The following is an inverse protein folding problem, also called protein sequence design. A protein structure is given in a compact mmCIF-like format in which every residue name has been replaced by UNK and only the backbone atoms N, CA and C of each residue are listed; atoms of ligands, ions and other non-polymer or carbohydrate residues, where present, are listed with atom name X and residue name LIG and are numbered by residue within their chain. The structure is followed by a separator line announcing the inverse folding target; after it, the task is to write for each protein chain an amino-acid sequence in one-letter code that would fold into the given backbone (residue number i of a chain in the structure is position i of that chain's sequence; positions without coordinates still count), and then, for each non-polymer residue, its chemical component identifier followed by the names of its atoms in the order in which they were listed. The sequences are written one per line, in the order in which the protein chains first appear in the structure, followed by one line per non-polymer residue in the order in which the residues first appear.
data_IF_616354718153
#
_entry.id   IF_616354718153
#
_cell.length_a   1.000
_cell.length_b   1.000
_cell.length_c   1.000
_cell.angle_alpha   90.00
_cell.angle_beta   90.00
_cell.angle_gamma   90.00
#
_symmetry.space_group_name_H-M   'P 1'
#
loop_
_entity.id
_entity.type
_entity.pdbx_description
1 polymer ?
#
# COMPACT_ATOMS: atom_id res chain seq x y z
N UNK A 1 10.51 13.61 5.27
CA UNK A 1 9.46 12.74 4.03
C UNK A 1 9.63 11.01 4.46
N UNK A 2 10.82 10.49 4.00
CA UNK A 2 11.21 8.94 3.54
C UNK A 2 10.56 8.33 4.73
N UNK A 3 10.33 8.14 5.87
CA UNK A 3 9.32 7.39 6.98
C UNK A 3 8.53 7.29 6.79
N UNK A 4 7.54 8.31 6.57
CA UNK A 4 6.27 8.73 5.93
C UNK A 4 5.70 7.97 4.63
N UNK A 5 6.78 8.30 3.71
CA UNK A 5 6.87 7.94 2.09
C UNK A 5 6.81 5.84 2.89
N UNK A 6 7.62 5.60 3.32
CA UNK A 6 8.11 4.17 3.50
C UNK A 6 6.35 3.47 4.31
N UNK A 7 5.99 4.22 5.24
CA UNK A 7 4.46 3.80 5.86
C UNK A 7 3.60 4.13 4.50
N UNK A 8 3.82 4.67 4.03
CA UNK A 8 2.35 4.66 3.11
C UNK A 8 2.57 3.53 1.87
N UNK A 9 4.28 3.87 1.56
CA UNK A 9 4.20 1.76 0.87
C UNK A 9 3.92 1.28 1.31
N UNK A 10 3.95 0.78 2.66
CA UNK A 10 3.44 -0.44 3.31
C UNK A 10 2.17 -0.34 3.95
N UNK A 11 1.18 0.84 3.68
CA UNK A 11 0.19 0.70 4.02
C UNK A 11 -1.07 -0.36 4.18
N UNK A 12 -1.07 -0.53 2.98
CA UNK A 12 -1.86 -1.76 3.19
C UNK A 12 -1.77 -3.26 4.16
N UNK A 13 -0.53 -3.33 3.76
CA UNK A 13 0.26 -4.64 4.93
C UNK A 13 -0.01 -4.24 6.62
N UNK A 14 0.15 -2.64 6.63
CA UNK A 14 0.18 -2.10 7.78
C UNK A 14 -1.15 -2.32 8.48
N UNK A 15 -2.13 -2.03 7.84
CA UNK A 15 -3.21 -1.86 8.21
C UNK A 15 -3.95 -2.69 8.43
N UNK A 16 -3.56 -4.35 8.16
CA UNK A 16 -4.16 -5.52 8.37
C UNK A 16 -2.95 -6.07 9.08
N UNK A 17 -1.41 -5.54 9.19
CA UNK A 17 -0.91 -6.50 10.34
C UNK A 17 0.67 -5.45 10.94
N UNK A 18 -0.03 -4.90 11.80
CA UNK A 18 0.37 -3.40 11.72
C UNK A 18 2.07 -4.33 12.86
N UNK A 19 2.24 -5.31 13.66
CA UNK A 19 3.44 -6.31 13.84
C UNK A 19 4.34 -6.08 12.84
N UNK A 20 4.05 -5.98 11.51
CA UNK A 20 4.95 -6.30 10.33
C UNK A 20 5.59 -4.33 10.46
N UNK A 21 5.46 -3.38 10.85
CA UNK A 21 5.95 -2.46 11.18
C UNK A 21 7.73 -2.60 11.15
N UNK A 22 8.13 -3.25 11.85
CA UNK A 22 9.69 -3.43 11.67
C UNK A 22 10.00 -3.81 10.18
N UNK A 23 9.49 -4.50 9.70
CA UNK A 23 9.75 -5.60 8.66
C UNK A 23 9.74 -4.54 7.73
N UNK A 24 8.54 -3.66 7.80
CA UNK A 24 8.31 -2.48 6.07
C UNK A 24 9.23 -1.71 6.50
N UNK A 25 9.36 -1.31 7.47
CA UNK A 25 10.41 -0.52 7.86
C UNK A 25 11.91 -0.41 7.21
N UNK A 26 12.59 -1.75 7.81
CA UNK A 26 13.70 -2.17 7.45
C UNK A 26 14.06 -2.58 6.23
N UNK A 27 13.08 -3.13 5.47
CA UNK A 27 12.88 -3.61 3.54
C UNK A 27 13.04 -2.26 2.69
N UNK A 28 12.65 -1.55 3.14
CA UNK A 28 12.70 -0.72 2.71
C UNK A 28 13.95 0.69 2.64
N UNK A 29 13.83 1.13 3.87
CA UNK A 29 14.69 1.94 4.46
C UNK A 29 16.59 2.14 4.59
N UNK A 30 16.75 0.89 4.45
CA UNK A 30 18.11 0.27 4.83
C UNK A 30 19.08 0.69 3.58
N UNK A 31 18.95 1.31 2.28
CA UNK A 31 19.71 2.10 1.39
C UNK A 31 19.99 3.12 1.98
N UNK A 32 19.19 4.05 2.98
CA UNK A 32 19.31 5.62 3.36
C UNK A 32 19.89 5.45 5.10
N UNK A 33 20.64 4.33 5.27
CA UNK A 33 21.24 4.02 6.91
C UNK A 33 22.77 4.86 7.01
N UNK A 34 23.03 4.88 5.68
CA UNK A 34 24.69 5.62 5.87
C UNK A 34 24.21 7.09 5.63
N UNK A 35 23.32 8.02 4.77
CA UNK A 35 23.37 8.89 4.88
C UNK A 35 22.19 9.49 6.40
N UNK A 36 21.86 9.07 7.07
CA UNK A 36 20.70 9.82 7.94
C UNK A 36 20.70 9.33 9.51
N UNK A 37 21.90 9.71 10.42
CA UNK A 37 22.03 9.32 11.43
C UNK A 37 20.23 8.75 12.75
N UNK A 38 19.38 9.71 12.15
CA UNK A 38 17.81 9.19 12.48
C UNK A 38 17.51 8.16 12.07
N UNK A 39 17.62 7.56 10.61
CA UNK A 39 17.24 6.09 10.01
C UNK A 39 18.04 5.55 10.45
N UNK A 40 19.56 5.24 10.91
CA UNK A 40 20.60 4.42 11.43
C UNK A 40 19.54 3.48 12.71
N UNK A 41 19.49 5.04 13.79
CA UNK A 41 18.75 5.26 14.64
C UNK A 41 17.45 3.95 14.79
N UNK A 42 16.39 4.26 13.55
CA UNK A 42 15.29 4.01 13.66
C UNK A 42 15.82 2.36 13.19
N UNK A 43 16.51 2.09 12.96
CA UNK A 43 16.49 0.07 11.76
C UNK A 43 17.27 -0.21 13.38
N UNK A 44 18.18 0.19 13.93
CA UNK A 44 18.67 -0.28 14.97
C UNK A 44 17.69 -0.58 16.20
N UNK A 45 16.48 0.08 16.20
CA UNK A 45 15.40 0.16 17.22
C UNK A 45 14.33 -1.21 16.64
N UNK A 46 14.36 -1.19 14.76
CA UNK A 46 13.46 -1.99 14.40
C UNK A 46 14.43 -3.73 14.51
N UNK A 47 15.19 -3.99 14.47
CA UNK A 47 16.27 -4.75 14.87
C UNK A 47 16.49 -5.60 16.32
N UNK A 48 15.86 -4.55 17.02
CA UNK A 48 16.13 -5.25 18.76
C UNK A 48 14.32 -5.09 19.00
N UNK A 49 13.49 -4.49 18.59
CA UNK A 49 12.34 -4.71 19.14
C UNK A 49 11.63 -5.71 18.21
N UNK A 50 12.01 -5.79 16.30
CA UNK A 50 11.05 -6.35 15.50
C UNK A 50 10.47 -8.10 16.29
N UNK A 51 11.61 -8.78 16.31
CA UNK A 51 11.84 -10.03 16.59
C UNK A 51 10.63 -10.64 17.73
N UNK A 52 10.71 -9.25 18.81
CA UNK A 52 9.35 -9.49 19.27
C UNK A 52 7.90 -9.85 18.71
N UNK A 53 7.92 -9.31 17.64
CA UNK A 53 6.10 -9.24 17.28
C UNK A 53 5.82 -9.92 15.73
N UNK A 54 7.64 -9.84 15.29
CA UNK A 54 7.45 -10.81 13.65
C UNK A 54 8.66 -11.78 13.92
N UNK A 55 8.70 -13.19 13.74
CA UNK A 55 9.58 -14.23 13.54
C UNK A 55 10.76 -13.83 12.04
N UNK A 56 10.22 -13.26 11.04
CA UNK A 56 11.18 -13.00 10.46
C UNK A 56 11.33 -11.09 9.54
N UNK A 57 12.59 -11.10 10.08
CA UNK A 57 13.20 -9.34 9.42
C UNK A 57 13.83 -9.41 8.66
N UNK A 58 13.55 -8.75 7.69
CA UNK A 58 14.57 -8.59 6.46
C UNK A 58 16.15 -8.31 7.07
N UNK A 59 17.22 -8.89 6.31
CA UNK A 59 18.65 -8.12 6.52
C UNK A 59 18.96 -7.56 5.33
N UNK A 60 18.31 -7.80 4.20
CA UNK A 60 18.35 -6.66 3.10
C UNK A 60 17.52 -5.75 2.88
N UNK A 61 17.69 -5.01 1.70
CA UNK A 61 16.83 -3.80 1.09
C UNK A 61 15.58 -5.14 0.35
N UNK A 62 14.83 -5.54 0.37
CA UNK A 62 14.14 -6.60 -0.21
C UNK A 62 12.49 -5.70 -1.12
N UNK A 63 12.16 -4.40 -0.32
CA UNK A 63 11.18 -3.81 -0.74
C UNK A 63 11.32 -2.22 -1.32
N UNK A 64 9.96 -1.64 -2.10
CA UNK A 64 10.47 -0.30 -2.59
C UNK A 64 10.73 0.71 -2.00
N UNK A 65 12.01 1.27 -2.63
CA UNK A 65 12.41 2.32 -1.93
C UNK A 65 11.62 3.37 -1.40
N UNK A 66 11.45 4.57 -0.28
CA UNK A 66 10.60 5.37 -0.23
C UNK A 66 11.26 6.71 -0.97
N UNK A 67 10.56 7.91 -1.70
CA UNK A 67 11.01 8.99 -1.93
C UNK A 67 10.74 8.86 -3.31
N UNK A 68 10.45 8.00 -3.95
CA UNK A 68 10.56 7.46 -5.54
C UNK A 68 8.96 7.68 -5.82
N UNK A 69 8.96 7.33 -7.36
CA UNK A 69 7.26 7.73 -8.10
C UNK A 69 6.51 7.28 -7.51
N UNK A 70 6.73 6.15 -6.93
CA UNK A 70 5.28 4.73 -6.51
C UNK A 70 5.20 5.45 -5.12
N UNK A 71 3.81 5.98 -4.96
CA UNK A 71 3.32 6.20 -3.84
C UNK A 71 2.71 5.47 -2.58
N UNK A 72 1.66 4.39 -3.29
CA UNK A 72 0.74 3.57 -2.69
C UNK A 72 0.60 1.85 -3.79
N UNK A 73 0.39 1.32 -2.65
CA UNK A 73 0.37 -0.44 -2.85
C UNK A 73 -1.11 0.04 -2.42
N UNK A 74 -1.98 -0.62 -3.35
CA UNK A 74 -3.95 -1.06 -3.25
C UNK A 74 -4.05 -1.87 -3.37
N UNK A 75 -3.51 -3.45 -2.02
CA UNK A 75 -4.20 -4.40 -2.21
C UNK A 75 -5.39 -4.80 -1.51
N UNK A 76 -6.24 -5.61 -2.33
CA UNK A 76 -7.43 -5.90 -1.94
C UNK A 76 -8.33 -7.09 -2.73
N UNK A 77 -8.10 -7.08 -4.02
CA UNK A 77 -8.56 -7.67 -5.53
C UNK A 77 -8.27 -9.03 -4.66
N UNK A 78 -8.71 -10.23 -5.00
CA UNK A 78 -8.47 -11.55 -4.67
C UNK A 78 -7.69 -12.61 -6.17
N UNK A 79 -8.25 -12.00 -7.36
CA UNK A 79 -7.78 -12.08 -8.49
C UNK A 79 -7.54 -10.81 -9.57
N UNK A 80 -6.92 -11.20 -10.83
CA UNK A 80 -6.49 -9.85 -11.62
C UNK A 80 -7.50 -9.06 -11.88
N UNK A 81 -6.66 -7.30 -11.93
CA UNK A 81 -7.54 -6.17 -11.94
C UNK A 81 -7.28 -6.30 -13.23
N UNK A 82 -8.94 -5.96 -13.77
CA UNK A 82 -8.89 -6.07 -15.65
C UNK A 82 -9.00 -4.40 -16.06
N UNK A 83 -9.68 -3.61 -14.83
CA UNK A 83 -9.47 -2.20 -15.40
C UNK A 83 -9.65 -1.37 -13.99
N UNK A 84 -9.34 -0.07 -13.86
CA UNK A 84 -9.57 1.01 -13.26
C UNK A 84 -9.95 2.09 -14.00
N UNK A 85 -10.44 3.05 -13.02
CA UNK A 85 -10.61 4.63 -13.15
C UNK A 85 -10.63 5.12 -11.80
N UNK A 86 -10.18 6.57 -12.05
CA UNK A 86 -10.53 7.54 -11.47
C UNK A 86 -11.81 8.54 -11.49
N UNK A 87 -12.00 9.08 -10.34
CA UNK A 87 -13.30 10.00 -9.94
C UNK A 87 -12.31 11.20 -10.66
N UNK A 88 -13.56 12.05 -10.96
CA UNK A 88 -12.82 13.47 -11.84
C UNK A 88 -12.18 14.49 -11.23
N UNK A 89 -12.17 14.24 -9.87
CA UNK A 89 -11.39 14.94 -8.45
C UNK A 89 -9.90 14.50 -8.34
N UNK A 90 -9.75 13.40 -8.83
CA UNK A 90 -8.42 12.45 -8.54
C UNK A 90 -8.56 12.12 -7.33
N UNK A 91 -9.78 11.55 -6.38
CA UNK A 91 -9.51 11.49 -5.15
C UNK A 91 -9.59 10.13 -4.94
N UNK A 92 -10.65 9.77 -5.44
CA UNK A 92 -11.27 8.14 -5.38
C UNK A 92 -11.06 7.34 -6.62
N UNK A 93 -9.85 6.06 -6.58
CA UNK A 93 -9.91 5.21 -7.98
C UNK A 93 -10.43 3.97 -7.71
N UNK A 94 -11.43 3.98 -8.60
CA UNK A 94 -12.46 2.63 -8.29
C UNK A 94 -11.54 1.41 -9.26
N UNK A 95 -11.52 0.32 -8.79
CA UNK A 95 -10.74 -0.81 -10.12
C UNK A 95 -11.97 -2.39 -9.57
N UNK A 96 -11.88 -2.80 -10.80
CA UNK A 96 -12.58 -4.27 -11.09
C UNK A 96 -11.95 -5.37 -11.59
N UNK A 97 -12.18 -6.38 -11.12
CA UNK A 97 -12.44 -7.44 -11.13
C UNK A 97 -12.93 -8.68 -11.13
N UNK A 98 -13.58 -9.49 -10.34
CA UNK A 98 -14.78 -10.37 -9.87
C UNK A 98 -15.95 -9.18 -9.11
N UNK A 99 -15.69 -8.45 -8.42
CA UNK A 99 -15.89 -7.15 -7.69
C UNK A 99 -15.12 -5.93 -7.75
N UNK A 100 -15.87 -4.81 -7.66
CA UNK A 100 -15.43 -3.57 -7.56
C UNK A 100 -14.92 -2.78 -6.53
N UNK A 101 -13.99 -2.49 -6.49
CA UNK A 101 -13.26 -2.10 -5.30
C UNK A 101 -12.87 -0.65 -5.29
N UNK A 102 -13.23 0.36 -4.04
CA UNK A 102 -13.15 1.88 -4.29
C UNK A 102 -11.91 2.19 -3.13
N UNK A 103 -10.43 3.10 -3.46
CA UNK A 103 -9.86 3.36 -2.90
C UNK A 103 -9.26 5.12 -2.69
N UNK A 104 -9.56 5.36 -1.52
CA UNK A 104 -9.38 6.54 -1.18
C UNK A 104 -7.61 7.00 -1.01
N UNK A 105 -7.40 8.14 -2.30
CA UNK A 105 -5.78 7.84 -2.95
C UNK A 105 -5.40 8.88 -1.38
N UNK A 106 -6.09 9.82 -1.35
CA UNK A 106 -5.52 10.42 0.06
C UNK A 106 -4.82 9.92 0.99
N UNK A 107 -5.68 8.47 1.72
CA UNK A 107 -5.05 8.05 2.55
C UNK A 107 -5.02 6.53 2.55
N UNK A 108 -4.76 6.03 1.39
CA UNK A 108 -4.53 4.81 1.06
C UNK A 108 -5.26 3.41 0.74
N UNK A 109 -6.62 3.77 2.05
CA UNK A 109 -7.57 3.22 2.68
C UNK A 109 -8.95 2.59 1.48
N UNK A 110 -9.17 1.39 1.37
CA UNK A 110 -9.98 0.99 1.14
C UNK A 110 -11.42 0.99 1.71
N UNK A 111 -11.64 2.08 0.67
CA UNK A 111 -13.26 2.87 1.20
C UNK A 111 -14.74 1.89 0.73
N UNK A 112 -14.67 0.97 -0.08
CA UNK A 112 -15.86 -0.04 -0.36
C UNK A 112 -15.09 -1.12 -0.95
N UNK A 113 -15.38 -2.44 -0.50
CA UNK A 113 -15.44 -3.65 -1.17
C UNK A 113 -17.14 -3.73 -2.05
N UNK A 114 -17.11 -3.99 -3.22
CA UNK A 114 -18.79 -4.83 -3.67
C UNK A 114 -18.70 -6.16 -4.18
N UNK A 115 -19.45 -6.92 -4.00
CA UNK A 115 -18.93 -8.00 -5.13
C UNK A 115 -21.16 -7.96 -5.78
N UNK A 116 -20.96 -7.14 -7.21
CA UNK A 116 -22.21 -7.20 -7.85
C UNK A 116 -23.21 -8.63 -8.33
N UNK A 117 -22.85 -9.62 -7.94
CA UNK A 117 -23.18 -10.90 -7.70
C UNK A 117 -23.39 -11.72 -9.58
N UNK A 118 -22.54 -10.77 -10.48
CA UNK A 118 -22.52 -10.88 -11.31
C UNK A 118 -21.73 -12.16 -11.89
N UNK A 119 -21.99 -13.27 -12.50
CA UNK A 119 -21.27 -14.29 -13.08
C UNK A 119 -20.28 -13.68 -14.29
N UNK A 120 -18.79 -14.16 -13.57
CA UNK A 120 -17.69 -14.13 -14.80
C UNK A 120 -16.68 -12.97 -14.36
N UNK A 121 -15.87 -12.18 -15.09
CA UNK A 121 -15.27 -10.90 -14.94
C UNK A 121 -15.34 -10.16 -15.51
N UNK A 122 -15.31 -8.46 -14.65
CA UNK A 122 -15.64 -7.51 -15.31
C UNK A 122 -14.08 -7.05 -16.21
N UNK A 123 -14.80 -6.48 -17.51
CA UNK A 123 -13.71 -6.10 -18.67
C UNK A 123 -13.48 -4.19 -18.45
N UNK A 124 -14.75 -3.68 -18.23
CA UNK A 124 -14.76 -2.66 -18.66
C UNK A 124 -15.20 -1.50 -17.58
N UNK A 125 -14.94 -0.64 -16.87
CA UNK A 125 -14.99 0.37 -15.91
C UNK A 125 -15.12 1.64 -16.64
N UNK A 126 -16.08 2.44 -16.36
CA UNK A 126 -16.58 3.83 -16.88
C UNK A 126 -16.95 4.38 -15.81
N UNK A 127 -16.85 6.00 -15.30
CA UNK A 127 -17.62 6.28 -14.21
C UNK A 127 -18.22 7.76 -15.21
N UNK A 128 -19.32 8.47 -14.65
CA UNK A 128 -20.02 9.45 -14.91
C UNK A 128 -19.36 10.49 -15.16
N UNK A 129 -18.99 11.73 -15.53
CA UNK A 129 -18.49 12.93 -15.47
C UNK A 129 -18.51 13.61 -13.91
N UNK A 130 -20.33 13.59 -13.23
CA UNK A 130 -20.03 13.61 -12.14
C UNK A 130 -19.90 12.48 -11.07
N UNK A 131 -19.11 11.73 -11.24
CA UNK A 131 -19.14 10.69 -10.24
C UNK A 131 -20.43 10.12 -9.73
N UNK A 132 -21.00 9.99 -10.41
CA UNK A 132 -22.40 9.65 -9.40
C UNK A 132 -22.57 7.73 -10.08
N UNK A 133 -21.94 7.76 -10.99
CA UNK A 133 -21.92 6.40 -11.87
C UNK A 133 -20.82 5.70 -12.03
#
# INVERSE_FOLDING_TARGET
MLVADALRLGGAILGVYPNMLAAQLVGRLLPEIGGNPNIKMLLEACDKSGPKDSALIPLNHCLHTPGGPLKYSLEGHQFAVFGFCLTSDYRYMVSISTRFITWDLSTSDLTRDVNPGVEGIMQQLVLSPDNKW
#
